data_IF_534708693216
#
_entry.id   IF_534708693216
#
_cell.length_a   1.000
_cell.length_b   1.000
_cell.length_c   1.000
_cell.angle_alpha   90.00
_cell.angle_beta   90.00
_cell.angle_gamma   90.00
#
_symmetry.space_group_name_H-M   'P 1'
#
loop_
_entity.id
_entity.type
_entity.pdbx_description
1 polymer ?
#
# COMPACT_ATOMS: atom_id res chain seq x y z
N UNK A 1 -7.90 -3.79 33.32
CA UNK A 1 -7.80 -4.84 32.65
C UNK A 1 -7.71 -5.09 31.24
N UNK A 2 -6.41 -4.64 31.06
CA UNK A 2 -5.95 -4.87 29.07
C UNK A 2 -6.11 -6.45 28.73
N UNK A 3 -6.89 -6.47 27.91
CA UNK A 3 -6.85 -7.50 26.97
C UNK A 3 -5.68 -7.32 26.51
N UNK A 4 -4.10 -8.23 26.53
CA UNK A 4 -3.84 -9.11 25.19
C UNK A 4 -3.96 -9.63 24.24
N UNK A 5 -4.65 -8.83 23.12
CA UNK A 5 -4.62 -9.43 21.81
C UNK A 5 -3.17 -10.36 21.98
N UNK A 6 -3.94 -11.86 21.62
CA UNK A 6 -2.49 -12.84 21.05
C UNK A 6 -2.28 -12.74 19.65
N UNK A 7 -1.25 -12.26 19.66
CA UNK A 7 -0.24 -12.05 18.32
C UNK A 7 -0.42 -12.78 17.25
N UNK A 8 -1.21 -14.37 17.64
CA UNK A 8 -1.69 -14.76 16.32
C UNK A 8 -3.23 -14.66 15.44
N UNK A 9 -3.94 -13.83 16.91
CA UNK A 9 -5.08 -13.41 16.19
C UNK A 9 -4.91 -12.13 15.01
N UNK A 10 -4.20 -11.74 15.09
CA UNK A 10 -4.13 -10.83 13.92
C UNK A 10 -3.89 -11.12 12.56
N UNK A 11 -3.27 -12.72 12.48
CA UNK A 11 -2.94 -13.61 11.40
C UNK A 11 -3.95 -14.72 11.04
N UNK A 12 -5.24 -14.93 11.65
CA UNK A 12 -6.27 -15.59 11.37
C UNK A 12 -7.11 -14.84 10.13
N UNK A 13 -7.29 -15.66 9.90
CA UNK A 13 -8.51 -15.47 8.65
C UNK A 13 -9.27 -16.69 8.55
N UNK A 14 -10.81 -15.88 8.38
CA UNK A 14 -11.48 -16.98 7.69
C UNK A 14 -11.38 -18.58 8.55
N UNK A 15 -11.02 -18.97 9.51
CA UNK A 15 -10.84 -19.84 10.06
C UNK A 15 -9.51 -20.74 10.18
N UNK A 16 -8.31 -20.04 9.37
CA UNK A 16 -6.92 -20.51 9.09
C UNK A 16 -5.90 -19.18 8.95
N UNK A 17 -4.69 -20.09 10.26
CA UNK A 17 -3.82 -18.73 10.73
C UNK A 17 -3.14 -19.22 9.02
N UNK A 18 -2.68 -17.42 8.59
CA UNK A 18 -1.64 -17.29 7.47
C UNK A 18 -0.46 -17.68 8.10
N UNK A 19 0.63 -18.17 7.72
CA UNK A 19 2.27 -18.58 7.41
C UNK A 19 2.95 -18.81 6.21
N UNK A 20 3.99 -18.32 6.62
CA UNK A 20 5.20 -18.48 5.74
C UNK A 20 4.69 -17.22 4.63
N UNK A 21 4.71 -17.52 3.29
CA UNK A 21 4.68 -16.98 2.14
C UNK A 21 3.67 -16.16 1.87
N UNK A 22 2.61 -16.85 2.90
CA UNK A 22 1.15 -16.23 2.65
C UNK A 22 1.30 -15.13 3.18
N UNK A 23 1.87 -15.03 4.67
CA UNK A 23 2.25 -13.50 5.45
C UNK A 23 3.08 -12.64 4.53
N UNK A 24 4.33 -12.97 4.37
CA UNK A 24 5.04 -12.04 3.40
C UNK A 24 4.99 -11.59 2.00
N UNK A 25 3.80 -12.09 1.28
CA UNK A 25 2.81 -11.48 -0.03
C UNK A 25 1.44 -11.00 0.28
N UNK A 26 1.25 -10.88 1.85
CA UNK A 26 0.23 -9.51 2.32
C UNK A 26 0.93 -8.59 2.93
N UNK A 27 0.67 -7.23 2.03
CA UNK A 27 1.48 -5.89 2.43
C UNK A 27 1.07 -5.59 3.75
N UNK A 28 -0.25 -5.27 4.26
CA UNK A 28 -0.82 -5.42 5.20
C UNK A 28 -0.31 -6.33 6.55
N UNK A 29 0.28 -7.26 6.36
CA UNK A 29 0.62 -7.67 7.43
C UNK A 29 2.77 -8.12 7.00
N UNK A 30 2.95 -8.34 6.60
CA UNK A 30 4.32 -8.05 6.20
C UNK A 30 5.36 -7.35 6.67
N UNK A 31 6.34 -7.31 7.89
CA UNK A 31 6.92 -6.68 8.25
C UNK A 31 8.55 -6.35 8.14
N UNK A 32 8.76 -7.90 7.15
CA UNK A 32 10.11 -7.45 6.30
C UNK A 32 10.80 -8.67 7.65
N UNK A 33 12.33 -7.35 7.79
CA UNK A 33 13.01 -7.96 8.48
C UNK A 33 13.04 -7.80 10.08
N UNK A 34 11.90 -6.99 10.21
CA UNK A 34 11.27 -6.35 11.66
C UNK A 34 10.15 -7.49 12.81
N UNK A 35 10.23 -9.12 11.53
CA UNK A 35 9.78 -10.04 12.36
C UNK A 35 10.77 -10.31 13.63
N UNK A 36 10.23 -10.23 14.40
CA UNK A 36 11.33 -11.51 16.00
C UNK A 36 11.13 -12.33 15.62
N UNK A 37 12.04 -12.66 16.63
CA UNK A 37 12.53 -14.36 16.34
C UNK A 37 11.43 -15.33 16.79
N UNK A 38 10.50 -14.59 17.95
CA UNK A 38 9.24 -15.40 18.37
C UNK A 38 8.17 -15.58 17.38
N UNK A 39 7.71 -14.54 16.34
CA UNK A 39 7.20 -14.05 15.17
C UNK A 39 7.44 -14.81 14.19
N UNK A 40 9.11 -15.30 14.13
CA UNK A 40 9.37 -16.02 12.87
C UNK A 40 9.01 -17.25 13.03
N UNK A 41 9.22 -18.18 14.52
CA UNK A 41 8.75 -19.48 15.07
C UNK A 41 7.11 -20.01 14.38
N UNK A 42 6.50 -18.62 15.65
CA UNK A 42 4.90 -19.11 15.41
C UNK A 42 4.32 -19.24 13.97
N UNK A 43 5.08 -18.51 13.16
CA UNK A 43 4.68 -17.58 11.85
C UNK A 43 4.98 -18.31 10.84
N UNK A 44 5.63 -19.15 10.75
CA UNK A 44 6.53 -20.10 9.79
C UNK A 44 7.36 -19.41 8.83
N UNK A 45 8.00 -18.52 9.42
CA UNK A 45 9.01 -17.71 8.69
C UNK A 45 10.40 -18.11 8.99
N UNK A 46 10.58 -19.10 9.76
CA UNK A 46 12.08 -18.61 9.79
C UNK A 46 12.60 -19.89 8.58
N UNK A 47 13.85 -19.37 8.11
CA UNK A 47 14.62 -20.38 6.84
C UNK A 47 13.97 -18.82 5.55
N UNK A 48 13.17 -18.21 5.92
CA UNK A 48 12.27 -17.41 4.67
C UNK A 48 12.53 -15.60 4.90
N UNK A 49 13.68 -15.41 5.52
CA UNK A 49 13.86 -14.03 5.84
C UNK A 49 15.41 -14.18 6.65
N UNK A 50 16.48 -13.05 6.16
CA UNK A 50 17.53 -12.95 6.50
C UNK A 50 17.88 -13.27 8.19
N UNK A 51 18.89 -13.73 8.88
CA UNK A 51 18.84 -14.55 10.01
C UNK A 51 18.50 -13.01 11.04
N UNK A 52 18.90 -12.02 10.56
CA UNK A 52 19.27 -11.09 11.67
C UNK A 52 17.83 -10.23 11.44
N UNK A 53 17.59 -9.88 12.77
CA UNK A 53 16.03 -9.01 13.12
C UNK A 53 16.60 -7.49 13.21
N UNK A 54 15.62 -7.00 12.10
CA UNK A 54 16.16 -5.33 12.24
C UNK A 54 15.10 -4.43 13.17
N UNK A 55 14.99 -3.69 13.88
CA UNK A 55 13.60 -2.83 14.10
C UNK A 55 13.16 -2.35 13.14
N UNK A 56 12.08 -1.32 13.15
CA UNK A 56 11.01 -0.85 12.11
C UNK A 56 12.32 0.37 12.08
N UNK A 57 12.62 1.08 12.72
CA UNK A 57 13.82 2.13 12.50
C UNK A 57 14.97 1.79 11.78
N UNK A 58 15.53 0.55 12.21
CA UNK A 58 16.63 0.08 11.37
C UNK A 58 16.46 -0.01 9.62
N UNK A 59 15.46 -0.78 9.66
CA UNK A 59 14.61 -0.74 8.23
C UNK A 59 13.95 0.38 7.71
N UNK A 60 13.34 1.44 8.10
CA UNK A 60 13.05 3.00 7.64
C UNK A 60 14.76 3.65 7.26
N UNK A 61 15.67 3.58 8.34
CA UNK A 61 16.38 4.48 7.79
C UNK A 61 17.23 3.62 6.66
N UNK A 62 17.53 2.41 6.38
CA UNK A 62 18.31 1.58 5.40
C UNK A 62 17.17 2.15 4.19
N UNK A 63 15.71 1.78 4.16
CA UNK A 63 15.21 2.16 2.83
C UNK A 63 14.99 3.67 2.59
N UNK A 64 15.11 4.79 3.31
CA UNK A 64 15.43 6.00 2.95
C UNK A 64 16.79 6.57 2.71
N UNK A 65 18.05 5.82 3.07
CA UNK A 65 19.16 6.12 2.43
C UNK A 65 19.03 5.35 1.09
N UNK A 66 18.49 4.69 0.66
CA UNK A 66 18.36 3.91 -0.59
C UNK A 66 17.66 4.46 -1.39
N UNK A 67 16.59 4.95 -1.06
CA UNK A 67 15.27 6.20 -1.66
C UNK A 67 16.38 7.29 -2.25
N UNK A 68 17.54 7.93 -1.38
CA UNK A 68 18.15 9.31 -1.93
C UNK A 68 18.83 8.52 -2.66
N UNK A 69 19.36 7.26 -3.23
CA UNK A 69 20.04 6.91 -4.21
C UNK A 69 19.57 7.25 -5.23
N UNK A 70 17.98 7.04 -5.41
CA UNK A 70 17.52 7.37 -6.48
C UNK A 70 17.28 8.89 -7.24
N UNK A 71 17.49 8.63 -9.06
CA UNK A 71 18.39 10.18 -10.09
C UNK A 71 17.19 11.07 -9.70
N UNK A 72 15.73 10.42 -9.83
CA UNK A 72 14.56 11.50 -10.04
C UNK A 72 13.26 11.17 -9.30
N UNK A 73 12.44 12.14 -8.61
CA UNK A 73 11.38 11.99 -8.10
C UNK A 73 10.06 10.44 -8.41
N UNK A 74 10.47 10.63 -10.02
CA UNK A 74 9.44 9.11 -10.52
C UNK A 74 10.36 8.20 -9.88
N UNK A 75 11.44 7.78 -9.96
CA UNK A 75 12.62 6.76 -9.73
C UNK A 75 12.27 6.82 -8.02
N UNK A 76 12.35 7.45 -7.27
CA UNK A 76 11.98 7.70 -5.55
C UNK A 76 10.50 7.44 -5.51
N UNK A 77 9.61 7.68 -6.39
CA UNK A 77 8.23 6.94 -6.20
C UNK A 77 7.96 5.89 -6.73
N UNK A 78 8.55 4.80 -8.11
CA UNK A 78 8.52 3.57 -7.81
C UNK A 78 8.80 2.55 -6.98
N UNK A 79 10.22 3.50 -6.30
CA UNK A 79 10.97 2.54 -5.45
C UNK A 79 10.03 2.77 -3.90
N UNK A 80 9.05 4.00 -3.83
CA UNK A 80 8.55 3.63 -2.91
C UNK A 80 7.22 3.25 -2.85
N UNK A 81 6.94 2.76 -3.88
CA UNK A 81 5.42 2.34 -4.34
C UNK A 81 5.70 0.10 -4.26
N UNK A 82 7.17 -0.07 -4.23
CA UNK A 82 7.85 -0.83 -4.43
C UNK A 82 7.54 -1.49 -2.91
N UNK A 83 7.39 -0.78 -2.26
CA UNK A 83 7.89 -0.95 -0.64
C UNK A 83 6.12 -1.09 -0.55
N UNK A 84 5.14 -0.01 -0.66
CA UNK A 84 4.13 0.36 -0.41
C UNK A 84 3.26 -0.98 -0.95
N UNK A 85 3.48 -1.79 -2.10
CA UNK A 85 3.23 -3.14 -2.26
C UNK A 85 3.26 -4.09 -1.58
N UNK A 86 4.70 -4.00 -0.94
CA UNK A 86 5.30 -5.07 -0.19
C UNK A 86 4.98 -5.23 1.39
N UNK A 87 4.90 -4.07 2.21
CA UNK A 87 5.26 -3.72 3.60
C UNK A 87 4.42 -2.10 3.83
N UNK A 88 3.32 -1.89 3.86
CA UNK A 88 2.61 -1.06 4.08
C UNK A 88 3.10 -0.07 5.37
N UNK A 89 3.58 -1.13 6.66
CA UNK A 89 4.04 -0.76 7.83
C UNK A 89 5.07 0.23 7.82
N UNK A 90 6.20 -0.24 7.13
CA UNK A 90 7.42 0.60 6.63
C UNK A 90 7.37 1.70 5.92
N UNK A 91 6.27 1.93 4.83
CA UNK A 91 5.81 2.96 3.88
C UNK A 91 5.48 3.90 4.76
N UNK A 92 4.23 3.72 5.71
CA UNK A 92 3.80 4.82 6.52
C UNK A 92 4.66 5.28 7.64
N UNK A 93 5.39 4.62 8.33
CA UNK A 93 6.32 4.80 9.13
C UNK A 93 7.11 5.64 8.37
N UNK A 94 7.65 5.33 7.32
CA UNK A 94 8.66 6.20 6.63
C UNK A 94 8.08 7.80 6.29
N UNK A 95 6.44 7.24 5.70
CA UNK A 95 6.13 8.69 5.32
C UNK A 95 5.88 9.57 6.53
N UNK A 96 5.23 8.80 7.27
CA UNK A 96 5.05 9.65 8.55
C UNK A 96 6.05 10.51 9.44
N UNK A 97 7.76 10.21 9.23
CA UNK A 97 8.89 10.68 9.75
C UNK A 97 8.82 11.69 8.84
N UNK A 98 8.52 11.67 7.36
CA UNK A 98 9.25 12.78 6.55
C UNK A 98 8.17 13.61 5.46
N UNK A 99 6.89 13.44 6.06
CA UNK A 99 5.75 13.98 5.32
C UNK A 99 5.98 15.45 4.32
N UNK A 100 6.84 16.06 4.61
CA UNK A 100 7.00 17.43 3.65
C UNK A 100 7.69 16.80 2.62
N UNK A 101 9.01 15.94 2.84
CA UNK A 101 9.34 15.24 1.52
C UNK A 101 8.65 14.53 0.64
N UNK A 102 8.16 13.91 1.30
CA UNK A 102 7.35 12.13 0.72
C UNK A 102 6.54 12.95 -0.27
N UNK A 103 5.21 13.87 0.40
CA UNK A 103 4.22 14.09 -0.13
C UNK A 103 4.06 14.49 -1.85
N UNK A 104 5.40 15.41 -2.17
CA UNK A 104 5.66 16.06 -3.58
C UNK A 104 6.11 14.96 -4.39
N UNK A 105 6.50 13.37 -3.71
CA UNK A 105 7.26 12.25 -4.15
C UNK A 105 5.83 11.42 -4.75
N UNK A 106 4.38 10.86 -3.61
CA UNK A 106 4.17 10.23 -3.81
C UNK A 106 2.73 10.79 -4.07
N UNK A 107 2.28 11.61 -4.37
CA UNK A 107 1.03 12.56 -4.92
C UNK A 107 1.92 13.40 -5.98
N UNK A 108 1.19 14.52 -5.41
CA UNK A 108 1.68 15.85 -6.37
C UNK A 108 2.30 16.34 -6.56
N UNK A 109 3.62 16.81 -7.40
CA UNK A 109 3.52 17.11 -9.22
C UNK A 109 3.84 15.63 -9.19
N UNK A 110 4.94 14.79 -8.51
CA UNK A 110 5.55 13.49 -9.38
C UNK A 110 4.24 12.67 -9.58
N UNK A 111 3.31 12.44 -9.29
CA UNK A 111 1.79 11.09 -9.48
C UNK A 111 1.53 11.82 -11.15
N UNK A 112 1.50 12.86 -11.47
CA UNK A 112 1.05 13.24 -13.23
C UNK A 112 2.14 12.61 -13.96
N UNK A 113 3.37 12.42 -13.79
CA UNK A 113 4.80 11.49 -14.54
C UNK A 113 3.98 9.93 -14.20
N UNK A 114 4.12 9.73 -13.11
CA UNK A 114 3.13 8.35 -13.04
C UNK A 114 1.72 7.88 -14.24
N UNK A 115 1.16 8.73 -14.24
CA UNK A 115 -0.60 8.34 -14.16
C UNK A 115 -0.21 8.69 -16.03
N UNK A 116 0.36 9.68 -16.78
CA UNK A 116 0.89 9.63 -18.38
C UNK A 116 2.08 8.36 -18.95
N UNK A 117 2.04 7.54 -17.60
CA UNK A 117 3.32 6.59 -18.36
C UNK A 117 2.85 5.30 -17.35
N UNK A 118 1.49 5.63 -17.06
CA UNK A 118 0.89 4.39 -16.51
C UNK A 118 1.09 2.97 -17.40
N UNK A 119 0.94 2.76 -18.38
CA UNK A 119 0.81 1.91 -19.31
C UNK A 119 2.34 0.80 -19.34
N UNK A 120 3.57 1.98 -19.39
CA UNK A 120 4.81 1.43 -19.04
C UNK A 120 4.86 0.58 -17.70
N UNK A 121 4.87 1.71 -16.55
CA UNK A 121 4.83 1.34 -15.50
C UNK A 121 4.20 0.52 -14.64
N UNK A 122 3.13 -0.11 -15.10
CA UNK A 122 2.04 -0.82 -14.80
C UNK A 122 2.91 -2.18 -14.28
N UNK A 123 2.70 -2.34 -12.74
CA UNK A 123 2.90 -3.85 -12.34
C UNK A 123 2.07 -4.15 -11.54
N UNK A 124 1.31 -3.72 -10.87
CA UNK A 124 0.54 -3.87 -9.64
C UNK A 124 -1.06 -3.43 -9.37
N UNK A 125 -2.09 -3.28 -9.27
CA UNK A 125 -3.31 -3.27 -9.51
C UNK A 125 -3.86 -1.67 -8.02
N UNK A 126 -2.58 -2.31 -7.01
CA UNK A 126 -2.53 -1.24 -5.90
C UNK A 126 -3.50 -1.99 -4.91
N UNK A 127 -4.15 -2.56 -5.00
CA UNK A 127 -5.52 -3.43 -3.84
C UNK A 127 -6.31 -1.98 -4.40
N UNK A 128 -6.35 -1.06 -5.75
CA UNK A 128 -7.56 -0.66 -6.34
C UNK A 128 -8.86 -1.31 -6.50
N UNK A 129 -9.69 -0.78 -6.76
CA UNK A 129 -10.76 -1.13 -7.69
C UNK A 129 -10.81 -0.32 -8.82
N UNK A 130 -11.88 -1.16 -10.09
CA UNK A 130 -12.07 -0.66 -11.14
C UNK A 130 -13.43 -0.91 -11.66
N UNK A 131 -13.95 0.12 -11.80
CA UNK A 131 -15.83 -0.20 -11.94
C UNK A 131 -15.71 0.43 -13.96
N UNK A 132 -16.21 -0.86 -14.84
CA UNK A 132 -16.63 -0.25 -15.90
C UNK A 132 -18.05 0.21 -15.87
N UNK A 133 -18.34 1.26 -16.31
CA UNK A 133 -19.22 1.68 -17.02
C UNK A 133 -20.18 0.83 -17.92
N UNK A 134 -19.88 0.13 -18.64
CA UNK A 134 -20.56 -0.83 -19.23
C UNK A 134 -21.03 -2.03 -18.71
N UNK A 135 -20.71 -2.52 -17.28
CA UNK A 135 -21.26 -3.46 -16.68
C UNK A 135 -21.59 -3.18 -14.95
N UNK A 136 -22.45 -2.11 -15.10
CA UNK A 136 -22.94 -1.86 -13.44
C UNK A 136 -23.48 -2.84 -12.95
N UNK A 137 -23.53 -3.79 -13.66
CA UNK A 137 -24.09 -5.39 -12.74
C UNK A 137 -22.69 -5.67 -11.92
N UNK A 138 -21.56 -5.29 -12.26
CA UNK A 138 -20.71 -5.71 -11.41
C UNK A 138 -20.27 -5.02 -10.44
N UNK A 139 -20.79 -3.78 -10.23
CA UNK A 139 -20.47 -2.79 -8.95
C UNK A 139 -20.34 -3.56 -7.45
N UNK A 140 -21.13 -4.33 -7.29
CA UNK A 140 -21.68 -5.05 -5.69
C UNK A 140 -20.30 -6.33 -5.89
N UNK A 141 -19.61 -6.76 -6.91
CA UNK A 141 -18.65 -8.03 -6.70
C UNK A 141 -17.38 -7.57 -6.88
N UNK A 142 -17.44 -6.28 -7.34
CA UNK A 142 -15.98 -5.24 -7.41
C UNK A 142 -15.61 -5.25 -6.36
N UNK A 143 -16.24 -4.55 -5.72
CA UNK A 143 -16.29 -3.77 -4.35
C UNK A 143 -15.98 -4.65 -3.27
N UNK A 144 -16.50 -5.99 -2.46
CA UNK A 144 -16.82 -7.41 -2.50
C UNK A 144 -15.52 -7.77 -2.96
N UNK A 145 -14.96 -8.49 -3.81
CA UNK A 145 -13.49 -8.45 -4.54
C UNK A 145 -12.13 -7.86 -3.90
N UNK A 146 -12.39 -6.46 -4.26
CA UNK A 146 -11.41 -5.03 -3.69
C UNK A 146 -11.92 -5.10 -2.36
N UNK A 147 -12.31 -5.51 -1.79
CA UNK A 147 -12.41 -5.41 -0.11
C UNK A 147 -11.55 -6.37 0.41
N UNK A 148 -12.23 -7.93 -0.23
CA UNK A 148 -11.86 -9.08 0.52
C UNK A 148 -12.46 -9.45 1.97
N UNK A 149 -11.51 -9.79 2.82
CA UNK A 149 -11.70 -9.69 4.50
C UNK A 149 -11.75 -7.72 5.26
N UNK A 150 -11.39 -6.92 4.57
CA UNK A 150 -11.15 -5.71 5.07
C UNK A 150 -12.40 -5.01 5.37
N UNK A 151 -12.67 -4.35 6.15
CA UNK A 151 -13.60 -3.54 6.56
C UNK A 151 -13.24 -1.89 6.32
N UNK A 152 -13.91 -1.97 4.84
CA UNK A 152 -13.71 -0.75 4.30
C UNK A 152 -14.32 0.53 5.01
N UNK A 153 -14.03 1.52 5.40
CA UNK A 153 -14.61 2.75 5.70
C UNK A 153 -14.23 3.51 5.12
N UNK A 154 -13.53 4.03 3.83
CA UNK A 154 -13.54 5.53 3.15
C UNK A 154 -12.92 5.02 2.12
N UNK A 155 -13.75 5.35 0.70
CA UNK A 155 -13.24 4.99 -0.86
C UNK A 155 -13.22 6.40 -1.32
N UNK A 156 -11.94 6.31 -1.79
CA UNK A 156 -12.10 7.79 -2.92
C UNK A 156 -12.44 7.36 -3.90
N UNK A 157 -12.73 7.91 -5.25
CA UNK A 157 -13.42 7.67 -6.26
C UNK A 157 -12.95 8.68 -7.14
N UNK A 158 -12.55 8.43 -8.07
CA UNK A 158 -12.10 9.01 -9.45
C UNK A 158 -12.55 9.04 -11.12
N UNK A 159 -13.12 9.55 -11.87
CA UNK A 159 -13.78 9.30 -13.07
C UNK A 159 -12.06 9.84 -13.85
N UNK A 160 -11.64 10.12 -13.32
CA UNK A 160 -10.12 10.72 -14.24
C UNK A 160 -10.22 11.46 -15.71
N UNK A 161 -12.02 11.94 -15.49
CA UNK A 161 -11.93 12.43 -16.82
C UNK A 161 -11.31 14.28 -17.00
N UNK A 162 -11.10 14.65 -15.63
CA UNK A 162 -10.16 16.25 -15.07
C UNK A 162 -9.12 16.25 -14.40
N UNK A 163 -7.81 15.93 -14.66
CA UNK A 163 -7.36 15.85 -13.45
C UNK A 163 -6.55 16.95 -13.90
N UNK A 164 -6.16 17.69 -12.86
CA UNK A 164 -5.92 19.07 -12.80
C UNK A 164 -4.34 18.96 -13.53
N UNK A 165 -4.13 20.08 -14.89
CA UNK A 165 -3.01 20.00 -15.34
C UNK A 165 -2.64 18.97 -16.02
N UNK A 166 -3.39 17.63 -16.17
CA UNK A 166 -3.05 16.85 -17.53
C UNK A 166 -4.27 16.60 -18.29
N UNK A 167 -5.54 16.58 -17.98
CA UNK A 167 -6.84 16.10 -18.39
C UNK A 167 -7.22 14.58 -18.08
N UNK A 168 -7.99 14.53 -18.96
CA UNK A 168 -8.67 12.90 -19.50
C UNK A 168 -8.02 11.87 -19.55
N UNK A 169 -7.45 11.16 -18.71
CA UNK A 169 -6.70 9.44 -18.15
C UNK A 169 -7.42 8.03 -18.39
N UNK A 170 -8.46 8.62 -18.15
CA UNK A 170 -9.52 7.42 -18.31
C UNK A 170 -8.84 6.18 -16.91
N UNK A 171 -8.99 5.03 -17.03
CA UNK A 171 -8.16 3.77 -15.64
C UNK A 171 -7.05 4.49 -15.33
N UNK A 172 -6.29 4.77 -16.10
CA UNK A 172 -4.58 5.11 -15.43
C UNK A 172 -5.16 6.24 -14.40
N UNK A 173 -5.92 6.94 -14.24
CA UNK A 173 -6.04 8.39 -13.57
C UNK A 173 -5.99 7.56 -12.19
N UNK A 174 -6.55 6.32 -11.64
CA UNK A 174 -6.51 5.12 -10.78
C UNK A 174 -5.32 5.90 -9.70
N UNK A 175 -4.60 6.29 -10.21
CA UNK A 175 -3.10 6.68 -9.27
C UNK A 175 -3.49 8.23 -8.61
N UNK A 176 -4.56 8.86 -8.68
CA UNK A 176 -4.94 9.77 -7.81
C UNK A 176 -5.31 9.27 -6.64
N UNK A 177 -6.72 8.65 -6.72
CA UNK A 177 -7.02 8.01 -5.68
C UNK A 177 -6.26 7.54 -4.74
N UNK A 178 -5.64 6.67 -4.95
CA UNK A 178 -4.26 5.87 -4.46
C UNK A 178 -3.47 7.08 -3.42
N UNK A 179 -3.02 7.72 -4.78
CA UNK A 179 -1.90 8.72 -3.75
C UNK A 179 -2.67 9.64 -2.51
N UNK A 180 -4.18 9.99 -3.12
CA UNK A 180 -4.68 10.87 -2.11
C UNK A 180 -5.02 9.75 -0.83
N UNK A 181 -5.21 8.70 -0.91
CA UNK A 181 -5.40 7.94 0.48
C UNK A 181 -4.09 7.45 0.97
N UNK A 182 -2.95 7.50 0.25
CA UNK A 182 -1.18 7.62 1.06
C UNK A 182 -1.25 8.80 1.87
N UNK A 183 -2.01 9.86 1.11
CA UNK A 183 -1.65 11.20 2.10
C UNK A 183 -2.72 11.27 3.10
N UNK A 184 -3.88 11.05 3.21
CA UNK A 184 -5.25 10.82 4.10
C UNK A 184 -4.09 9.93 5.57
N UNK A 185 -3.92 8.99 4.92
CA UNK A 185 -3.28 7.74 5.91
C UNK A 185 -1.60 8.45 6.52
N UNK A 186 -1.29 8.72 6.00
CA UNK A 186 0.19 9.36 6.21
C UNK A 186 0.30 10.16 6.85
N UNK A 187 -0.52 11.38 6.63
CA UNK A 187 -0.69 12.69 7.33
C UNK A 187 -1.72 12.81 8.38
N UNK A 188 -3.66 12.44 8.21
CA UNK A 188 -4.39 12.16 8.95
C UNK A 188 -4.40 10.78 10.03
N UNK A 189 -3.82 9.83 9.78
CA UNK A 189 -3.53 9.02 10.69
C UNK A 189 -4.85 7.78 10.13
N UNK A 190 -5.71 7.80 8.53
CA UNK A 190 -6.90 7.24 8.64
C UNK A 190 -5.94 5.69 8.36
N UNK A 191 -6.25 4.71 8.69
CA UNK A 191 -5.93 2.63 8.88
C UNK A 191 -5.52 2.93 7.43
N UNK A 192 -4.70 1.96 6.81
CA UNK A 192 -4.04 1.80 5.78
C UNK A 192 -5.10 1.02 5.20
N UNK A 193 -5.96 -0.42 6.38
CA UNK A 193 -6.01 -1.68 5.36
C UNK A 193 -7.88 -0.92 5.42
N UNK A 194 -8.75 0.15 6.16
CA UNK A 194 -9.78 0.61 5.88
C UNK A 194 -10.43 1.11 4.65
N UNK A 195 -9.32 1.38 4.07
CA UNK A 195 -9.09 2.55 2.88
C UNK A 195 -9.17 1.94 1.50
N UNK A 196 -9.98 2.32 0.77
CA UNK A 196 -10.39 1.50 -0.89
C UNK A 196 -10.09 2.94 -1.94
N UNK A 197 -8.75 2.99 -2.78
CA UNK A 197 -9.00 3.43 -4.50
C UNK A 197 -9.88 2.92 -5.11
N UNK A 198 -10.56 3.98 -5.91
CA UNK A 198 -11.36 3.32 -7.10
C UNK A 198 -11.51 4.36 -8.01
N UNK A 199 -11.56 3.78 -9.38
CA UNK A 199 -11.62 4.52 -10.23
C UNK A 199 -12.78 4.11 -11.53
N UNK A 200 -13.55 4.92 -12.11
CA UNK A 200 -14.93 4.93 -12.63
C UNK A 200 -14.62 4.78 -14.27
N UNK A 201 -14.24 3.74 -15.43
CA UNK A 201 -14.23 4.30 -16.66
C UNK A 201 -15.26 3.16 -17.98
#
# INVERSE_FOLDING_TARGET
>A
MGFKRHFADDYFIGGITMRGHQILNDPFKNKGTAFTQEERQELGLVGLLPPYVQTLEEQAAQTYAHMHQKGSDLEKRLFLMEIFNTNRTLFYYLFSQHLEEFNPIVYDPTIADTIENYSELFVDPQYAAYLDINHPENIEATLKNAAGDREIRLIVVTDAEGILGIGDWGTNGVDISVGKLMVYTGAAGIDPASVLPLVID
#
